data_IF_510404389360
#
_entry.id   IF_510404389360
#
_cell.length_a   1.000
_cell.length_b   1.000
_cell.length_c   1.000
_cell.angle_alpha   90.00
_cell.angle_beta   90.00
_cell.angle_gamma   90.00
#
_symmetry.space_group_name_H-M   'P 1'
#
loop_
_entity.id
_entity.type
_entity.pdbx_description
1 polymer ?
#
# COMPACT_ATOMS: atom_id res chain seq x y z
N UNK A 1 -21.25 -5.22 -6.65
CA UNK A 1 -19.65 -5.80 -6.98
C UNK A 1 -19.67 -5.57 -8.48
N UNK A 2 -19.31 -4.38 -8.80
CA UNK A 2 -18.96 -3.34 -9.75
C UNK A 2 -17.89 -3.55 -10.30
N UNK A 3 -17.79 -3.90 -11.57
CA UNK A 3 -16.54 -4.16 -12.13
C UNK A 3 -15.12 -5.52 -12.20
N UNK A 4 -15.77 -6.50 -11.72
CA UNK A 4 -15.03 -7.62 -12.22
C UNK A 4 -15.34 -8.02 -13.38
N UNK A 5 -14.45 -8.28 -14.34
CA UNK A 5 -14.83 -8.90 -15.80
C UNK A 5 -15.77 -10.07 -15.51
N UNK A 6 -16.30 -10.54 -17.02
CA UNK A 6 -17.30 -12.00 -16.39
C UNK A 6 -15.61 -13.23 -16.28
N UNK A 7 -15.50 -13.34 -14.73
CA UNK A 7 -14.21 -14.73 -14.57
C UNK A 7 -14.79 -15.49 -15.95
N UNK A 8 -13.48 -15.96 -16.83
CA UNK A 8 -13.99 -16.66 -17.99
C UNK A 8 -14.04 -18.28 -17.20
N UNK A 9 -14.14 -18.24 -15.87
CA UNK A 9 -14.10 -19.16 -14.97
C UNK A 9 -15.11 -19.23 -14.52
N UNK A 10 -16.55 -19.19 -14.78
CA UNK A 10 -17.74 -19.88 -14.08
C UNK A 10 -17.89 -21.42 -14.65
N UNK A 11 -17.12 -21.99 -13.07
CA UNK A 11 -17.00 -23.36 -13.31
C UNK A 11 -18.13 -24.00 -12.02
N UNK A 12 -19.04 -24.04 -12.69
CA UNK A 12 -20.42 -24.86 -11.53
C UNK A 12 -20.12 -26.31 -11.14
N UNK A 13 -19.42 -26.70 -9.87
CA UNK A 13 -19.49 -27.70 -9.59
C UNK A 13 -20.94 -28.15 -8.85
N UNK A 14 -21.33 -29.17 -9.77
CA UNK A 14 -22.36 -30.27 -9.16
C UNK A 14 -21.90 -31.24 -7.93
N UNK A 15 -23.11 -31.91 -6.98
CA UNK A 15 -21.96 -32.64 -5.71
C UNK A 15 -21.53 -33.77 -6.57
N UNK A 16 -21.39 -34.29 -7.86
CA UNK A 16 -21.04 -35.11 -8.44
C UNK A 16 -19.59 -34.91 -8.66
N UNK A 17 -18.79 -33.80 -8.79
CA UNK A 17 -17.78 -33.13 -9.04
C UNK A 17 -17.41 -33.34 -10.50
N UNK A 18 -18.43 -33.04 -11.01
CA UNK A 18 -18.67 -32.94 -12.47
C UNK A 18 -18.26 -31.69 -12.90
N UNK A 19 -17.05 -31.05 -13.85
CA UNK A 19 -16.79 -29.52 -14.02
C UNK A 19 -17.97 -29.15 -15.43
N UNK A 20 -18.56 -28.59 -15.09
CA UNK A 20 -19.48 -27.91 -16.47
C UNK A 20 -18.72 -27.13 -17.07
N UNK A 21 -17.89 -27.00 -18.01
CA UNK A 21 -17.57 -25.53 -18.60
C UNK A 21 -18.57 -24.90 -19.27
N UNK A 22 -18.88 -23.78 -18.48
CA UNK A 22 -20.03 -23.15 -19.67
C UNK A 22 -20.27 -22.58 -20.59
N UNK A 23 -21.14 -23.65 -21.34
CA UNK A 23 -21.30 -23.86 -23.14
C UNK A 23 -22.19 -24.04 -23.52
N UNK A 24 -23.43 -23.46 -22.44
CA UNK A 24 -24.51 -24.19 -23.72
C UNK A 24 -24.89 -23.59 -24.44
N UNK A 25 -25.91 -24.64 -25.48
CA UNK A 25 -25.85 -24.22 -26.65
C UNK A 25 -27.41 -22.72 -26.96
N UNK A 26 -27.73 -22.62 -25.66
CA UNK A 26 -28.48 -21.52 -25.80
C UNK A 26 -27.91 -20.38 -24.76
N UNK A 27 -26.67 -19.73 -25.20
CA UNK A 27 -26.15 -18.85 -24.80
C UNK A 27 -26.23 -17.46 -25.79
N UNK A 28 -27.39 -16.94 -25.31
CA UNK A 28 -27.91 -15.46 -25.38
C UNK A 28 -26.77 -14.60 -24.88
N UNK A 29 -25.24 -14.34 -24.75
CA UNK A 29 -24.68 -13.97 -24.39
C UNK A 29 -25.09 -12.36 -24.64
N UNK A 30 -26.30 -11.96 -24.40
CA UNK A 30 -26.39 -10.69 -24.78
C UNK A 30 -25.63 -9.66 -23.94
N UNK A 31 -25.17 -8.70 -25.13
CA UNK A 31 -24.14 -8.40 -24.62
C UNK A 31 -24.10 -7.97 -22.87
N UNK A 32 -22.76 -8.19 -22.15
CA UNK A 32 -22.87 -7.69 -20.57
C UNK A 32 -22.60 -6.39 -20.86
N UNK A 33 -23.80 -5.54 -20.12
CA UNK A 33 -23.42 -3.99 -19.97
C UNK A 33 -22.96 -3.95 -18.63
N UNK A 34 -21.77 -3.26 -18.67
CA UNK A 34 -20.99 -3.09 -17.69
C UNK A 34 -20.37 -1.56 -17.76
N UNK A 35 -20.49 -0.84 -16.50
CA UNK A 35 -20.03 0.32 -16.37
C UNK A 35 -18.57 0.06 -16.22
N UNK A 36 -18.38 0.92 -17.36
CA UNK A 36 -16.91 0.99 -17.72
C UNK A 36 -16.21 1.70 -16.41
N UNK A 37 -14.66 1.92 -16.33
CA UNK A 37 -14.48 3.27 -15.76
C UNK A 37 -14.64 4.72 -16.11
N UNK A 38 -14.53 5.57 -15.15
CA UNK A 38 -14.61 6.96 -15.34
C UNK A 38 -13.58 7.41 -16.32
N UNK A 39 -13.70 8.31 -17.20
CA UNK A 39 -13.26 9.38 -18.08
C UNK A 39 -12.71 10.25 -16.72
N UNK A 40 -11.64 11.11 -17.66
CA UNK A 40 -11.37 12.38 -15.70
C UNK A 40 -12.46 13.27 -15.83
N UNK A 41 -13.00 13.59 -17.18
CA UNK A 41 -14.33 14.92 -17.26
C UNK A 41 -15.49 13.52 -16.50
N UNK A 42 -15.47 12.89 -16.13
CA UNK A 42 -17.11 12.14 -15.45
C UNK A 42 -16.43 12.31 -13.91
N UNK A 43 -15.23 12.39 -13.82
CA UNK A 43 -15.01 12.59 -12.40
C UNK A 43 -14.55 14.23 -12.11
N UNK A 44 -14.49 15.20 -13.09
CA UNK A 44 -14.93 16.42 -12.69
C UNK A 44 -16.32 16.73 -12.90
N UNK A 45 -17.09 16.04 -13.42
CA UNK A 45 -18.57 16.17 -13.39
C UNK A 45 -19.05 15.76 -12.10
N UNK A 46 -18.91 14.73 -12.30
CA UNK A 46 -19.38 14.07 -10.36
C UNK A 46 -19.26 15.18 -9.34
N UNK A 47 -17.55 15.42 -9.34
CA UNK A 47 -17.63 16.64 -8.28
C UNK A 47 -17.73 17.51 -8.24
N UNK A 48 -18.21 18.38 -9.66
CA UNK A 48 -18.64 19.36 -9.86
C UNK A 48 -19.73 19.85 -9.12
N UNK A 49 -20.99 18.51 -9.03
CA UNK A 49 -22.24 17.94 -8.46
C UNK A 49 -22.30 18.65 -7.18
N UNK A 50 -21.28 18.27 -6.15
CA UNK A 50 -21.27 18.62 -4.57
C UNK A 50 -21.12 19.89 -4.77
N UNK A 51 -20.39 20.65 -5.43
CA UNK A 51 -19.81 21.89 -5.82
C UNK A 51 -21.17 22.83 -5.73
N UNK A 52 -21.85 22.70 -7.12
CA UNK A 52 -23.14 23.46 -7.14
C UNK A 52 -23.81 23.17 -6.14
N UNK A 53 -24.23 22.09 -5.62
CA UNK A 53 -25.12 21.74 -3.89
C UNK A 53 -25.08 22.46 -3.46
N UNK A 54 -23.69 22.02 -2.97
CA UNK A 54 -23.40 22.91 -1.35
C UNK A 54 -22.22 24.01 -1.31
N UNK A 55 -22.29 24.73 -2.82
CA UNK A 55 -21.30 26.20 -2.78
C UNK A 55 -19.95 25.36 -2.43
N UNK A 56 -19.31 24.46 -1.97
CA UNK A 56 -17.72 24.29 -1.60
C UNK A 56 -17.20 23.69 -2.73
N UNK A 57 -16.12 24.16 -3.01
CA UNK A 57 -14.99 24.33 -4.05
C UNK A 57 -14.07 22.99 -3.49
N UNK A 58 -13.71 22.71 -5.02
CA UNK A 58 -12.31 21.24 -4.72
C UNK A 58 -11.01 22.46 -5.33
N UNK A 59 -9.81 22.48 -4.17
CA UNK A 59 -8.66 22.95 -4.78
C UNK A 59 -8.03 22.25 -5.43
N UNK A 60 -7.51 22.79 -6.57
CA UNK A 60 -6.89 22.77 -7.72
C UNK A 60 -6.19 21.72 -7.65
N UNK A 61 -5.99 20.58 -8.05
CA UNK A 61 -5.37 19.02 -8.11
C UNK A 61 -5.94 18.05 -7.50
N UNK A 62 -6.92 18.62 -6.82
CA UNK A 62 -7.39 17.55 -6.11
C UNK A 62 -8.64 16.41 -7.00
N UNK A 63 -8.95 16.98 -7.78
CA UNK A 63 -9.48 16.00 -9.35
C UNK A 63 -8.69 14.90 -9.35
N UNK A 64 -7.76 15.62 -9.68
CA UNK A 64 -6.50 14.86 -10.81
C UNK A 64 -5.82 14.18 -9.77
N UNK A 65 -5.48 13.97 -8.22
CA UNK A 65 -4.84 12.95 -7.44
C UNK A 65 -6.36 12.23 -7.26
N UNK A 66 -7.78 12.08 -7.04
CA UNK A 66 -8.37 11.27 -7.10
C UNK A 66 -8.42 10.40 -7.73
N UNK A 67 -8.61 10.88 -9.31
CA UNK A 67 -8.52 9.78 -10.76
C UNK A 67 -7.39 9.14 -11.03
N UNK A 68 -5.73 9.81 -10.23
CA UNK A 68 -5.05 9.05 -10.23
C UNK A 68 -4.99 8.09 -8.98
N UNK A 69 -4.74 8.02 -8.02
CA UNK A 69 -5.31 7.24 -7.24
C UNK A 69 -6.33 6.05 -6.94
N UNK A 70 -7.23 6.52 -7.42
CA UNK A 70 -7.95 5.59 -7.73
C UNK A 70 -7.88 4.42 -9.01
N UNK A 71 -6.94 4.59 -10.00
CA UNK A 71 -7.02 4.39 -11.27
C UNK A 71 -8.40 4.01 -11.97
N UNK A 72 -9.31 5.11 -11.72
CA UNK A 72 -10.77 5.67 -12.65
C UNK A 72 -12.21 4.76 -12.07
N UNK A 73 -11.41 3.78 -10.85
CA UNK A 73 -12.80 2.50 -10.25
C UNK A 73 -13.58 3.62 -9.59
N UNK A 74 -14.84 3.68 -9.94
CA UNK A 74 -16.13 4.58 -9.43
C UNK A 74 -16.37 4.25 -8.09
N UNK A 75 -16.44 3.22 -7.30
CA UNK A 75 -16.52 2.77 -6.31
C UNK A 75 -15.12 3.58 -5.36
N UNK A 76 -14.31 3.64 -5.35
CA UNK A 76 -13.13 4.33 -5.30
C UNK A 76 -13.22 5.94 -5.20
N UNK A 77 -13.47 6.79 -6.39
CA UNK A 77 -13.74 7.74 -6.42
C UNK A 77 -14.97 8.37 -5.47
N UNK A 78 -16.19 7.49 -5.59
CA UNK A 78 -17.25 8.12 -4.82
C UNK A 78 -17.01 7.73 -3.14
N UNK A 79 -16.01 7.09 -2.67
CA UNK A 79 -16.07 6.52 -1.25
C UNK A 79 -14.68 7.70 -1.12
N UNK A 80 -13.57 8.10 -1.87
CA UNK A 80 -12.92 8.94 -1.40
C UNK A 80 -13.60 10.57 -1.13
N UNK A 81 -14.85 10.87 -2.18
CA UNK A 81 -15.16 11.61 -2.66
C UNK A 81 -16.13 12.44 -0.97
N UNK A 82 -16.86 11.24 -0.77
CA UNK A 82 -17.74 10.81 0.34
C UNK A 82 -17.21 11.11 1.79
N UNK A 83 -16.06 10.29 1.41
CA UNK A 83 -15.14 10.85 2.95
C UNK A 83 -14.90 12.07 3.05
N UNK A 84 -14.02 12.96 2.55
CA UNK A 84 -13.62 13.96 2.15
C UNK A 84 -14.88 15.10 1.92
N UNK A 85 -16.28 15.04 1.83
CA UNK A 85 -17.40 16.20 1.41
C UNK A 85 -18.29 15.64 2.73
N UNK A 86 -17.74 14.56 3.50
CA UNK A 86 -19.07 14.33 4.32
C UNK A 86 -18.43 14.09 5.96
N UNK A 87 -17.38 13.24 6.01
CA UNK A 87 -16.92 12.10 6.99
C UNK A 87 -15.75 13.33 7.88
N UNK A 88 -14.87 14.09 6.71
CA UNK A 88 -13.84 14.48 7.50
C UNK A 88 -14.38 15.22 8.53
N UNK A 89 -13.78 15.26 9.82
CA UNK A 89 -14.00 16.16 11.20
C UNK A 89 -13.24 17.23 10.87
N UNK A 90 -14.20 18.35 11.24
CA UNK A 90 -13.37 19.77 10.63
C UNK A 90 -14.51 20.84 9.54
N UNK A 91 -14.96 20.07 8.43
CA UNK A 91 -15.38 20.97 7.13
C UNK A 91 -16.94 20.58 7.02
N UNK A 92 -17.79 20.67 7.79
CA UNK A 92 -19.57 21.32 8.04
C UNK A 92 -19.00 22.79 7.30
N UNK A 93 -17.75 23.43 7.57
CA UNK A 93 -18.05 24.76 6.73
C UNK A 93 -17.69 24.76 5.35
N UNK A 94 -18.61 24.80 5.09
CA UNK A 94 -18.42 24.99 3.27
C UNK A 94 -18.41 26.36 2.82
N UNK A 95 -17.94 26.82 3.26
CA UNK A 95 -17.14 28.23 2.80
C UNK A 95 -15.47 27.80 2.66
N UNK A 96 -14.88 27.08 3.23
CA UNK A 96 -13.42 26.49 2.51
C UNK A 96 -13.85 25.57 1.78
N UNK A 97 -12.95 25.36 0.47
CA UNK A 97 -12.79 24.70 -0.10
C UNK A 97 -12.30 23.26 0.15
N UNK A 98 -12.16 21.91 -0.21
CA UNK A 98 -12.05 20.82 -0.14
C UNK A 98 -10.20 20.72 -0.52
N UNK A 99 -9.31 20.67 0.10
CA UNK A 99 -8.18 20.72 0.16
C UNK A 99 -7.15 19.54 -0.21
N UNK A 100 -6.24 19.82 -0.81
CA UNK A 100 -5.20 18.30 -0.69
C UNK A 100 -4.77 17.86 0.68
N UNK A 101 -5.18 18.44 1.40
CA UNK A 101 -4.65 17.81 2.78
C UNK A 101 -5.68 17.33 3.11
N UNK A 102 -6.88 17.43 3.24
CA UNK A 102 -8.17 17.07 3.46
C UNK A 102 -8.58 15.55 2.79
N UNK A 103 -8.17 16.17 0.94
CA UNK A 103 -8.35 14.49 0.26
C UNK A 103 -7.49 13.49 0.73
N UNK A 104 -6.08 14.00 0.90
CA UNK A 104 -5.39 13.07 1.68
C UNK A 104 -5.17 11.64 3.10
N UNK A 105 -6.27 12.90 4.27
CA UNK A 105 -6.38 12.39 5.24
C UNK A 105 -7.61 11.41 5.16
N UNK A 106 -8.85 12.04 4.34
CA UNK A 106 -10.25 10.85 3.53
C UNK A 106 -9.72 9.55 3.59
N UNK A 107 -8.27 9.72 2.09
CA UNK A 107 -8.14 8.41 1.58
C UNK A 107 -7.46 7.47 2.81
N UNK A 108 -6.49 8.24 4.10
CA UNK A 108 -6.33 7.24 4.64
C UNK A 108 -7.35 6.68 5.99
N UNK A 109 -7.88 7.24 6.43
CA UNK A 109 -9.32 6.85 6.83
C UNK A 109 -9.84 5.73 5.80
N UNK A 110 -10.02 6.08 4.96
CA UNK A 110 -10.68 5.25 4.19
C UNK A 110 -10.14 3.75 3.69
N UNK A 111 -8.37 3.90 4.06
CA UNK A 111 -7.29 2.48 4.14
C UNK A 111 -8.08 1.97 5.60
N UNK A 112 -8.05 2.96 6.62
CA UNK A 112 -7.64 2.42 7.84
C UNK A 112 -9.04 1.58 8.08
N UNK A 113 -10.39 2.22 7.76
CA UNK A 113 -12.03 1.97 8.07
C UNK A 113 -12.29 0.36 7.79
N UNK A 114 -11.23 -0.29 6.14
CA UNK A 114 -11.37 -1.14 6.32
C UNK A 114 -13.17 -1.57 5.52
N UNK A 115 -13.74 -0.44 4.66
CA UNK A 115 -14.46 -0.74 3.87
C UNK A 115 -14.85 -1.96 3.68
N UNK A 116 -16.28 -2.48 3.46
CA UNK A 116 -16.61 -3.74 3.27
C UNK A 116 -16.34 -4.31 1.83
N UNK A 117 -16.12 -3.21 0.70
CA UNK A 117 -15.54 -3.72 -0.52
C UNK A 117 -13.95 -3.46 -0.80
N UNK A 118 -13.10 -3.29 0.24
CA UNK A 118 -11.99 -3.77 0.93
C UNK A 118 -11.75 -4.78 1.17
N UNK A 119 -12.39 -5.42 2.17
CA UNK A 119 -12.36 -6.67 2.80
C UNK A 119 -12.78 -7.71 1.56
N UNK A 120 -13.85 -7.17 1.12
CA UNK A 120 -13.84 -9.00 -0.20
C UNK A 120 -12.43 -8.51 -1.05
N UNK A 121 -11.75 -7.29 -1.27
CA UNK A 121 -10.37 -7.38 -1.99
C UNK A 121 -9.76 -8.23 -1.46
N UNK A 122 -9.68 -8.20 0.02
CA UNK A 122 -8.83 -8.62 1.03
C UNK A 122 -8.99 -10.24 1.21
N UNK A 123 -9.81 -10.54 0.46
CA UNK A 123 -10.50 -12.50 0.71
C UNK A 123 -10.30 -12.96 -0.53
N UNK A 124 -10.26 -12.46 -1.42
CA UNK A 124 -9.91 -12.48 -3.06
C UNK A 124 -7.67 -12.92 -3.02
N UNK A 125 -7.03 -12.23 -1.86
CA UNK A 125 -5.46 -12.01 -2.06
C UNK A 125 -5.35 -13.63 -1.04
N UNK A 126 -6.44 -13.97 -0.70
CA UNK A 126 -6.06 -15.35 -0.01
C UNK A 126 -5.83 -16.50 -1.21
N UNK A 127 -6.19 -16.47 -2.43
CA UNK A 127 -6.82 -17.37 -3.80
C UNK A 127 -4.98 -17.88 -4.03
N UNK A 128 -5.14 -18.87 -3.89
CA UNK A 128 -3.48 -19.64 -4.56
C UNK A 128 -3.12 -19.12 -5.63
N UNK A 129 -4.33 -18.34 -6.66
CA UNK A 129 -3.79 -17.83 -8.15
C UNK A 129 -3.27 -16.18 -7.45
N UNK A 130 -4.13 -15.77 -6.97
CA UNK A 130 -4.24 -14.27 -6.87
C UNK A 130 -2.90 -13.66 -5.59
N UNK A 131 -2.71 -14.54 -5.05
CA UNK A 131 -1.26 -14.91 -3.91
C UNK A 131 -0.03 -14.80 -4.58
N UNK A 132 0.12 -16.11 -5.64
CA UNK A 132 0.80 -16.02 -6.70
C UNK A 132 1.53 -14.43 -7.47
N UNK A 133 0.54 -14.41 -8.15
CA UNK A 133 0.95 -12.76 -8.60
C UNK A 133 1.13 -11.93 -7.48
N UNK A 134 0.43 -11.87 -6.84
CA UNK A 134 0.61 -10.13 -5.39
C UNK A 134 1.99 -10.54 -5.30
N UNK A 135 2.37 -12.03 -4.74
CA UNK A 135 3.45 -11.93 -4.10
C UNK A 135 4.58 -11.81 -5.06
N UNK A 136 4.77 -12.13 -6.41
CA UNK A 136 5.88 -11.87 -6.90
C UNK A 136 5.81 -10.06 -6.99
N UNK A 137 4.64 -9.43 -7.08
CA UNK A 137 4.76 -7.75 -7.22
C UNK A 137 4.73 -7.17 -5.75
N UNK A 138 5.15 -7.73 -4.76
CA UNK A 138 5.17 -7.47 -3.79
C UNK A 138 6.76 -7.44 -2.91
N UNK A 139 7.61 -8.80 -3.67
CA UNK A 139 9.28 -9.23 -3.42
C UNK A 139 10.25 -8.79 -4.18
N UNK A 140 10.16 -7.59 -4.33
CA UNK A 140 11.27 -6.77 -4.87
C UNK A 140 11.42 -7.41 -6.21
N UNK A 141 11.78 -8.41 -7.02
CA UNK A 141 11.81 -9.18 -8.29
C UNK A 141 11.39 -10.19 -8.94
N UNK A 142 11.25 -10.61 -9.60
CA UNK A 142 11.33 -12.11 -10.03
C UNK A 142 12.66 -12.49 -10.09
N UNK A 143 12.92 -13.89 -9.16
CA UNK A 143 13.82 -14.42 -8.77
C UNK A 143 14.02 -15.42 -9.74
N UNK A 144 15.57 -15.16 -10.62
CA UNK A 144 15.93 -15.61 -11.53
C UNK A 144 15.44 -17.71 -10.85
N UNK A 145 14.97 -18.20 -11.87
CA UNK A 145 14.38 -19.49 -11.47
C UNK A 145 12.79 -19.68 -11.31
N UNK A 146 12.30 -18.81 -10.89
CA UNK A 146 11.10 -19.17 -10.20
C UNK A 146 10.31 -19.13 -11.38
N UNK A 147 9.21 -20.10 -12.12
CA UNK A 147 8.43 -19.70 -12.86
C UNK A 147 7.26 -19.15 -12.71
N UNK A 148 6.73 -17.85 -13.51
CA UNK A 148 6.21 -16.54 -13.64
C UNK A 148 4.86 -17.02 -13.38
N UNK A 149 3.83 -16.17 -12.87
CA UNK A 149 2.44 -16.88 -12.90
C UNK A 149 1.96 -16.52 -14.07
N UNK A 150 1.45 -18.04 -14.70
CA UNK A 150 0.77 -18.39 -16.11
C UNK A 150 -0.22 -16.99 -16.96
N UNK A 151 -0.57 -17.27 -17.69
CA UNK A 151 -1.16 -15.88 -18.69
C UNK A 151 -2.60 -16.11 -17.80
N UNK A 152 -3.15 -16.84 -17.59
CA UNK A 152 -4.58 -17.41 -16.84
C UNK A 152 -4.82 -16.45 -15.80
N UNK A 153 -3.90 -16.61 -15.16
CA UNK A 153 -3.56 -16.21 -13.32
C UNK A 153 -3.69 -14.84 -13.41
N UNK A 154 -2.52 -14.55 -14.40
CA UNK A 154 -2.38 -13.06 -14.35
C UNK A 154 -3.71 -12.19 -15.01
N UNK A 155 -4.58 -13.14 -15.84
CA UNK A 155 -5.73 -12.40 -17.11
C UNK A 155 -6.18 -12.40 -15.35
N UNK A 156 -6.52 -13.03 -14.53
CA UNK A 156 -7.48 -13.30 -13.43
C UNK A 156 -7.44 -12.35 -12.88
N UNK A 157 -6.42 -12.23 -12.48
CA UNK A 157 -6.25 -11.19 -11.61
C UNK A 157 -6.30 -9.63 -11.81
N UNK A 158 -6.14 -9.47 -13.09
CA UNK A 158 -6.42 -8.29 -13.79
C UNK A 158 -7.80 -7.93 -14.16
N UNK A 159 -9.08 -8.85 -13.97
CA UNK A 159 -9.99 -9.22 -14.32
C UNK A 159 -10.53 -8.76 -13.19
N UNK A 160 -9.96 -9.43 -11.74
CA UNK A 160 -10.06 -9.06 -10.18
C UNK A 160 -10.09 -7.12 -10.25
N UNK A 161 -9.30 -6.26 -11.38
CA UNK A 161 -9.41 -4.97 -11.19
C UNK A 161 -7.88 -5.05 -10.09
N UNK A 162 -7.05 -5.86 -9.85
CA UNK A 162 -5.56 -5.66 -8.91
C UNK A 162 -4.67 -5.47 -9.53
N UNK A 163 -4.67 -5.54 -10.39
CA UNK A 163 -3.59 -5.59 -11.48
C UNK A 163 -3.44 -4.72 -13.36
N UNK A 164 -2.49 -4.20 -13.33
CA UNK A 164 -2.40 -3.71 -14.95
C UNK A 164 -1.04 -5.15 -15.69
N UNK A 165 -1.50 -5.23 -16.64
CA UNK A 165 -0.30 -6.28 -17.24
C UNK A 165 0.43 -4.86 -18.59
N UNK A 166 -0.25 -3.95 -18.50
CA UNK A 166 0.26 -3.02 -19.87
C UNK A 166 0.68 -1.96 -19.63
N UNK A 167 1.59 -1.64 -19.72
CA UNK A 167 2.64 -1.89 -20.50
C UNK A 167 3.68 -2.53 -19.56
N UNK A 168 3.79 -2.45 -17.85
CA UNK A 168 4.37 -3.60 -17.60
C UNK A 168 3.31 -4.18 -16.51
N UNK A 169 3.39 -5.17 -15.93
CA UNK A 169 2.82 -5.98 -14.63
C UNK A 169 3.29 -5.42 -13.64
N UNK A 170 1.81 -4.64 -13.16
CA UNK A 170 2.20 -3.60 -11.96
C UNK A 170 0.53 -3.94 -11.26
N UNK A 171 0.84 -3.64 -9.96
CA UNK A 171 -0.67 -3.07 -9.09
C UNK A 171 -1.58 -2.15 -9.78
N UNK A 172 -2.59 -2.38 -10.19
CA UNK A 172 -3.58 -1.21 -10.62
C UNK A 172 -3.52 -0.23 -10.50
N UNK A 173 -3.68 0.40 -9.43
CA UNK A 173 -4.32 1.60 -8.65
C UNK A 173 -3.29 2.07 -7.44
N UNK A 174 -2.52 3.21 -7.76
CA UNK A 174 -2.09 3.55 -5.91
C UNK A 174 -2.56 3.19 -5.20
N UNK A 175 -3.56 3.43 -4.73
CA UNK A 175 -4.51 3.51 -3.24
C UNK A 175 -3.91 1.65 -3.12
N UNK A 176 -4.34 0.71 -4.05
CA UNK A 176 -4.11 -0.48 -3.66
C UNK A 176 -2.83 -1.25 -3.10
N UNK A 177 -1.67 -0.34 -3.51
CA UNK A 177 -0.31 -0.53 -3.12
C UNK A 177 -0.10 -0.14 -1.64
N UNK A 178 -1.11 0.68 -1.24
CA UNK A 178 -1.39 1.07 0.53
C UNK A 178 -1.87 -0.10 1.08
N UNK A 179 -3.36 -0.58 0.73
CA UNK A 179 -4.39 -1.43 0.99
C UNK A 179 -4.09 -2.37 1.10
N UNK A 180 -3.02 -2.69 -0.31
CA UNK A 180 -2.83 -4.48 0.01
C UNK A 180 -1.57 -4.85 0.80
N UNK A 181 -0.63 -4.31 0.84
CA UNK A 181 0.05 -4.97 2.20
C UNK A 181 -0.08 -4.79 3.69
N UNK A 182 -1.44 -3.44 3.92
CA UNK A 182 -2.53 -3.60 5.32
C UNK A 182 -2.82 -4.39 5.42
N UNK A 183 -3.35 -5.06 4.61
CA UNK A 183 -4.39 -6.20 4.35
C UNK A 183 -4.17 -7.25 4.78
N UNK A 184 -2.53 -7.86 4.18
CA UNK A 184 -2.44 -9.03 4.18
C UNK A 184 -1.37 -9.11 5.47
N UNK A 185 -0.79 -8.19 6.55
CA UNK A 185 -0.27 -7.67 7.57
C UNK A 185 -1.12 -7.47 8.87
N UNK A 186 -2.61 -7.47 8.82
CA UNK A 186 -3.06 -7.02 9.97
C UNK A 186 -3.31 -7.49 11.34
N UNK A 187 -3.38 -8.98 10.69
CA UNK A 187 -3.14 -10.38 11.67
C UNK A 187 -2.01 -10.33 12.74
N UNK A 188 -0.96 -9.78 11.95
CA UNK A 188 0.33 -9.47 12.45
C UNK A 188 0.15 -8.40 13.25
N UNK A 189 0.02 -7.45 12.47
CA UNK A 189 -0.09 -5.83 13.28
C UNK A 189 -0.60 -5.86 14.89
N UNK A 190 -1.80 -6.74 14.47
CA UNK A 190 -2.59 -6.64 15.99
C UNK A 190 -1.98 -7.35 17.20
N UNK A 191 -0.99 -8.29 16.94
CA UNK A 191 -0.33 -8.90 17.71
C UNK A 191 0.51 -8.86 18.18
N UNK A 192 0.97 -7.63 17.17
CA UNK A 192 2.54 -7.11 18.16
C UNK A 192 2.22 -5.99 19.38
N UNK A 193 3.08 -6.55 20.47
CA UNK A 193 2.86 -6.00 21.36
C UNK A 193 3.68 -4.57 21.68
N UNK A 194 3.37 -3.79 21.36
CA UNK A 194 4.50 -2.10 20.88
C UNK A 194 3.16 -1.01 21.12
N UNK A 195 3.35 -0.48 21.98
CA UNK A 195 2.60 1.17 21.96
C UNK A 195 3.41 2.28 21.41
N UNK A 196 2.66 2.94 20.81
CA UNK A 196 2.85 4.33 20.15
C UNK A 196 4.19 5.27 21.11
N UNK A 197 3.45 5.15 22.32
CA UNK A 197 4.28 6.25 23.08
C UNK A 197 5.43 5.74 23.87
N UNK A 198 5.99 4.69 23.16
CA UNK A 198 7.36 4.40 23.74
C UNK A 198 8.18 4.67 22.87
N UNK A 199 8.23 5.15 21.34
CA UNK A 199 8.62 5.66 20.79
C UNK A 199 8.52 7.44 20.59
N UNK A 200 7.72 8.08 21.69
CA UNK A 200 7.79 9.37 21.37
C UNK A 200 8.66 9.97 22.44
N UNK A 201 9.96 10.91 21.79
CA UNK A 201 10.46 11.53 23.19
C UNK A 201 10.06 12.77 24.04
N UNK A 202 10.30 13.14 24.87
CA UNK A 202 9.87 14.30 25.66
C UNK A 202 9.82 15.70 24.79
N UNK A 203 10.41 15.83 23.54
CA UNK A 203 10.03 17.24 22.90
C UNK A 203 9.22 16.64 21.68
N UNK A 204 8.14 15.52 21.68
CA UNK A 204 7.73 15.06 20.89
C UNK A 204 7.62 14.47 19.62
N UNK A 205 9.24 14.06 19.19
CA UNK A 205 9.70 13.50 17.67
C UNK A 205 9.46 12.12 18.07
N UNK A 206 9.32 11.45 17.49
CA UNK A 206 9.37 9.85 17.10
C UNK A 206 10.97 9.68 17.08
N UNK A 207 11.12 8.49 17.85
CA UNK A 207 12.55 7.87 18.51
C UNK A 207 12.63 6.41 17.69
N UNK A 208 13.06 7.05 15.87
CA UNK A 208 13.37 6.26 14.92
C UNK A 208 14.44 5.13 15.80
N UNK A 209 15.37 5.36 15.84
CA UNK A 209 16.70 4.63 16.50
C UNK A 209 16.37 3.69 17.21
N UNK A 210 15.68 3.90 18.67
CA UNK A 210 14.98 2.93 19.22
C UNK A 210 13.56 1.84 18.67
N UNK A 211 13.14 2.57 17.70
CA UNK A 211 12.16 1.57 16.92
C UNK A 211 12.71 1.13 16.22
N UNK A 212 13.91 1.14 15.47
CA UNK A 212 14.86 0.39 15.12
C UNK A 212 15.16 -0.64 15.56
N UNK A 213 15.99 -0.51 16.63
CA UNK A 213 16.78 -1.50 17.77
C UNK A 213 15.47 -2.26 18.33
N UNK A 214 14.48 -2.02 18.58
CA UNK A 214 13.15 -2.58 19.16
C UNK A 214 12.48 -3.49 18.14
N UNK A 215 12.52 -3.14 16.61
CA UNK A 215 12.11 -3.98 15.66
C UNK A 215 13.31 -5.24 15.08
N UNK A 216 14.43 -4.71 15.36
CA UNK A 216 15.68 -5.75 15.25
C UNK A 216 15.27 -6.91 16.23
N UNK A 217 15.16 -6.23 17.54
CA UNK A 217 14.65 -7.80 18.31
C UNK A 217 13.85 -8.44 18.46
N UNK A 218 12.45 -7.42 17.72
CA UNK A 218 11.21 -7.88 17.75
C UNK A 218 11.33 -9.56 16.48
N UNK A 219 12.07 -8.64 15.57
CA UNK A 219 12.33 -9.68 14.21
C UNK A 219 13.08 -10.78 14.52
N UNK A 220 14.40 -10.63 15.23
CA UNK A 220 14.88 -12.00 15.86
C UNK A 220 14.23 -12.92 16.78
N UNK A 221 13.32 -12.60 17.53
CA UNK A 221 12.74 -13.47 18.80
C UNK A 221 11.08 -13.93 17.81
N UNK A 222 10.95 -13.55 16.77
CA UNK A 222 9.58 -13.65 15.88
C UNK A 222 9.93 -14.44 14.99
N UNK A 223 10.86 -14.08 13.73
CA UNK A 223 11.04 -14.08 12.44
C UNK A 223 10.54 -15.58 11.80
N UNK A 224 11.09 -16.73 12.83
CA UNK A 224 10.52 -18.07 12.48
C UNK A 224 9.51 -18.16 12.14
N UNK A 225 8.36 -17.95 12.86
CA UNK A 225 7.16 -18.31 13.41
C UNK A 225 6.61 -17.08 12.35
N UNK A 226 6.28 -16.44 12.24
CA UNK A 226 6.05 -15.27 11.13
C UNK A 226 6.41 -16.09 9.54
N UNK A 227 7.59 -15.81 9.33
CA UNK A 227 8.12 -16.14 8.17
C UNK A 227 7.11 -17.82 7.35
N UNK A 228 7.30 -18.61 8.43
CA UNK A 228 6.69 -19.69 8.03
C UNK A 228 4.77 -19.76 8.04
N UNK A 229 4.00 -19.00 8.99
CA UNK A 229 2.90 -18.45 8.63
C UNK A 229 2.70 -17.33 7.37
N UNK A 230 3.88 -16.74 6.90
CA UNK A 230 3.79 -15.55 5.82
C UNK A 230 3.45 -16.80 4.41
N UNK A 231 2.11 -16.46 4.02
CA UNK A 231 1.76 -17.11 2.71
C UNK A 231 2.74 -16.53 1.56
N UNK A 232 3.20 -14.98 2.09
CA UNK A 232 3.81 -13.94 1.07
C UNK A 232 5.60 -14.28 1.49
N UNK A 233 6.00 -14.94 1.28
CA UNK A 233 7.21 -15.79 2.10
C UNK A 233 8.57 -14.53 1.45
N UNK A 234 8.62 -14.45 0.36
CA UNK A 234 9.56 -13.41 -0.83
C UNK A 234 9.27 -12.20 -0.05
N UNK A 235 7.80 -11.53 -0.25
CA UNK A 235 7.92 -10.08 0.92
C UNK A 235 8.00 -9.93 2.19
N UNK A 236 7.90 -11.41 2.88
CA UNK A 236 7.71 -11.48 4.56
C UNK A 236 8.56 -10.18 5.12
N UNK A 237 9.83 -10.42 5.35
CA UNK A 237 10.27 -9.35 6.00
C UNK A 237 10.48 -8.08 5.94
N UNK A 238 9.88 -7.35 4.56
CA UNK A 238 9.46 -6.20 4.38
C UNK A 238 8.23 -5.90 4.95
N UNK A 239 7.05 -7.06 4.81
CA UNK A 239 5.96 -6.84 4.77
C UNK A 239 5.85 -6.82 6.75
N UNK A 240 6.97 -7.56 7.13
CA UNK A 240 6.77 -7.56 8.81
C UNK A 240 7.06 -6.29 9.36
N UNK A 241 8.45 -5.64 8.81
CA UNK A 241 8.43 -4.69 8.99
C UNK A 241 7.20 -3.58 9.31
N UNK A 242 7.12 -3.51 7.54
CA UNK A 242 5.50 -2.54 7.10
C UNK A 242 4.72 -2.37 8.60
N UNK A 243 4.52 -3.55 8.88
CA UNK A 243 3.60 -4.04 10.18
C UNK A 243 3.65 -3.52 11.29
N UNK A 244 5.08 -3.44 11.90
CA UNK A 244 5.50 -3.09 12.94
C UNK A 244 5.67 -1.30 12.87
N UNK A 245 6.19 -0.97 12.20
CA UNK A 245 5.86 0.55 11.73
C UNK A 245 4.44 1.06 11.75
N UNK A 246 3.50 0.27 10.88
CA UNK A 246 2.00 0.69 10.97
C UNK A 246 1.48 0.49 12.61
N UNK A 247 2.11 -0.27 13.49
CA UNK A 247 1.47 -0.64 15.05
C UNK A 247 1.81 0.71 15.37
N UNK A 248 2.85 1.16 15.55
CA UNK A 248 3.68 2.07 16.10
C UNK A 248 2.94 3.07 15.70
N UNK A 249 3.35 3.54 14.08
CA UNK A 249 2.96 5.04 13.79
C UNK A 249 1.60 5.24 13.48
N UNK A 250 0.56 4.76 13.31
CA UNK A 250 -0.99 4.98 13.33
C UNK A 250 -1.16 5.16 14.81
N UNK A 251 -0.73 5.58 15.67
CA UNK A 251 -1.06 6.12 17.13
C UNK A 251 -0.73 7.59 16.85
N UNK A 252 -0.39 8.61 15.51
CA UNK A 252 -0.49 9.93 15.88
C UNK A 252 0.57 10.26 14.68
N UNK A 253 1.02 9.50 13.71
CA UNK A 253 1.84 9.85 12.18
C UNK A 253 1.06 9.44 11.53
N UNK A 254 1.23 9.02 10.14
CA UNK A 254 1.38 8.17 8.48
C UNK A 254 2.52 7.69 7.91
N UNK A 255 2.50 6.62 7.47
CA UNK A 255 2.89 5.73 6.61
C UNK A 255 2.52 6.05 5.16
N UNK A 256 3.39 6.75 3.89
CA UNK A 256 3.55 6.66 2.37
C UNK A 256 4.09 5.49 1.97
N UNK A 257 3.73 5.26 1.04
CA UNK A 257 5.10 4.21 0.04
C UNK A 257 4.77 5.01 -1.17
N UNK A 258 5.83 5.28 -1.89
CA UNK A 258 6.22 5.74 -3.08
C UNK A 258 6.51 4.44 -3.84
N UNK A 259 6.25 4.81 -5.23
CA UNK A 259 5.99 3.70 -5.92
C UNK A 259 6.59 3.76 -7.41
N UNK A 260 7.60 4.62 -7.45
CA UNK A 260 8.05 5.57 -8.14
C UNK A 260 8.19 4.65 -9.80
N UNK A 261 7.71 5.76 -10.91
CA UNK A 261 7.54 4.94 -12.56
C UNK A 261 9.06 5.02 -12.34
N UNK A 262 9.55 3.62 -12.47
CA UNK A 262 10.79 3.44 -12.92
C UNK A 262 11.87 3.28 -11.76
N UNK A 263 11.48 3.05 -10.96
CA UNK A 263 12.80 2.90 -9.43
C UNK A 263 11.97 1.68 -9.04
N UNK A 264 13.08 1.05 -8.11
CA UNK A 264 12.64 -0.83 -7.82
C UNK A 264 12.29 -0.38 -6.08
N UNK A 265 10.87 -0.53 -5.59
CA UNK A 265 10.39 -1.19 -4.20
C UNK A 265 10.70 -0.60 -2.81
N UNK A 266 9.56 -0.04 -2.62
CA UNK A 266 9.30 0.34 -1.02
C UNK A 266 9.92 1.22 -0.23
N UNK A 267 10.18 2.44 -0.88
CA UNK A 267 10.83 3.46 -0.01
C UNK A 267 9.46 4.01 0.72
N UNK A 268 9.44 3.79 2.32
CA UNK A 268 8.47 4.60 3.06
C UNK A 268 9.06 5.91 3.44
N UNK A 269 7.71 6.70 3.47
CA UNK A 269 7.68 7.79 4.03
C UNK A 269 6.90 7.88 5.56
N UNK A 270 7.61 7.97 6.75
CA UNK A 270 6.76 8.28 7.58
C UNK A 270 6.93 9.71 7.99
N UNK A 271 5.66 10.45 8.46
CA UNK A 271 4.88 11.81 8.87
C UNK A 271 4.94 11.68 10.09
N UNK A 272 5.57 12.09 10.80
CA UNK A 272 5.16 12.35 12.05
C UNK A 272 5.31 13.65 13.08
N UNK A 273 3.40 14.31 12.95
CA UNK A 273 3.06 15.53 13.28
C UNK A 273 3.83 16.03 14.77
N UNK A 274 4.78 17.48 15.07
CA UNK A 274 5.21 18.26 16.16
C UNK A 274 4.00 18.51 16.95
N UNK A 275 3.48 19.52 16.10
CA UNK A 275 2.27 19.62 17.00
C UNK A 275 1.28 18.99 17.22
N UNK A 276 0.01 18.57 18.25
CA UNK A 276 -0.72 17.87 18.60
C UNK A 276 -2.02 18.54 18.09
N UNK A 277 -2.43 20.21 18.27
CA UNK A 277 -2.86 21.30 18.07
C UNK A 277 -3.13 20.95 16.53
N UNK A 278 -1.88 21.20 15.77
CA UNK A 278 -1.96 21.50 14.19
C UNK A 278 -1.93 19.99 13.34
N UNK A 279 -1.72 19.23 13.83
CA UNK A 279 -1.84 17.69 13.20
C UNK A 279 -1.01 18.03 11.68
N UNK A 280 -0.92 17.51 10.85
CA UNK A 280 -0.40 17.14 9.81
C UNK A 280 -0.40 18.91 9.08
N UNK A 281 -1.04 19.73 9.40
CA UNK A 281 -1.11 21.28 8.94
C UNK A 281 0.27 21.77 9.48
N UNK A 282 1.18 21.32 10.51
CA UNK A 282 2.12 21.96 11.18
C UNK A 282 3.56 21.61 10.96
N UNK A 283 4.30 21.55 12.22
CA UNK A 283 5.60 20.98 11.72
C UNK A 283 5.58 19.83 11.93
N UNK A 284 6.14 19.03 10.79
CA UNK A 284 6.69 17.45 10.71
C UNK A 284 7.92 16.78 10.65
N UNK A 285 7.97 15.70 11.06
CA UNK A 285 9.19 15.08 11.25
C UNK A 285 8.94 14.17 10.21
N UNK A 286 10.14 14.38 8.70
CA UNK A 286 9.69 13.32 8.16
C UNK A 286 11.24 12.43 7.91
N UNK A 287 10.88 10.91 7.81
CA UNK A 287 11.72 10.01 8.09
C UNK A 287 11.36 9.05 6.63
N UNK A 288 12.75 8.81 5.72
CA UNK A 288 12.72 8.16 4.76
C UNK A 288 13.29 6.58 5.65
N UNK A 289 12.71 5.99 5.19
CA UNK A 289 12.95 4.41 4.88
C UNK A 289 13.59 3.74 3.95
N UNK A 290 14.32 2.76 3.42
CA UNK A 290 14.23 2.15 2.23
C UNK A 290 14.89 0.62 2.70
N UNK A 291 13.93 0.08 1.88
CA UNK A 291 14.12 -1.64 2.42
C UNK A 291 14.60 -2.25 1.36
N UNK A 292 15.92 -2.92 1.38
CA UNK A 292 16.65 -3.93 0.39
C UNK A 292 16.14 -4.91 1.20
N UNK A 293 16.54 -6.07 -0.45
CA UNK A 293 16.57 -7.93 0.24
C UNK A 293 18.09 -7.33 -0.67
N UNK A 294 19.56 -8.22 0.33
CA UNK A 294 20.37 -8.36 -0.32
C UNK A 294 20.49 -9.52 -1.16
N UNK A 295 20.37 -9.01 -2.60
CA UNK A 295 20.92 -10.13 -3.56
C UNK A 295 22.01 -10.19 -4.11
N UNK A 296 22.90 -9.27 -3.94
CA UNK A 296 23.90 -8.98 -4.47
C UNK A 296 25.22 -8.78 -3.30
N UNK A 297 26.06 -8.74 -3.64
CA UNK A 297 27.28 -8.63 -2.39
C UNK A 297 26.52 -7.34 -1.55
N UNK A 298 27.34 -7.25 -0.20
CA UNK A 298 26.39 -6.50 0.59
C UNK A 298 27.27 -5.18 0.07
N UNK A 299 28.25 -4.69 0.03
CA UNK A 299 28.49 -3.51 -0.15
C UNK A 299 27.72 -2.80 -1.23
N UNK A 300 27.34 -3.54 -2.55
CA UNK A 300 26.82 -3.13 -3.40
C UNK A 300 25.28 -2.78 -3.33
N UNK A 301 24.85 -3.56 -2.68
CA UNK A 301 23.53 -3.38 -2.16
C UNK A 301 23.58 -2.16 -0.96
N UNK A 302 24.57 -1.63 0.04
CA UNK A 302 24.58 -0.34 0.35
C UNK A 302 24.76 0.45 -0.70
N UNK A 303 25.35 0.62 -1.25
CA UNK A 303 25.62 2.10 -2.38
C UNK A 303 24.66 1.95 -3.16
N UNK A 304 24.00 0.91 -3.95
CA UNK A 304 22.56 1.25 -4.39
C UNK A 304 21.88 2.05 -3.54
N UNK A 305 21.80 1.40 -2.26
CA UNK A 305 19.88 2.17 -1.33
C UNK A 305 20.51 2.93 -1.01
N UNK A 306 21.82 3.59 -0.80
CA UNK A 306 22.34 5.24 0.36
C UNK A 306 21.93 5.88 -1.16
N UNK A 307 22.38 5.78 -2.11
CA UNK A 307 21.77 6.57 -3.68
C UNK A 307 20.61 7.18 -3.70
N UNK A 308 19.84 6.16 -3.52
CA UNK A 308 18.35 6.15 -3.48
C UNK A 308 17.30 6.44 -2.50
N UNK A 309 17.72 6.32 -0.89
CA UNK A 309 17.64 7.42 0.16
C UNK A 309 18.04 8.63 0.22
N UNK A 310 18.99 9.09 -0.34
CA UNK A 310 19.47 10.17 -0.31
C UNK A 310 18.55 10.80 -1.62
N UNK A 311 18.83 10.39 -2.47
CA UNK A 311 17.68 11.09 -3.75
C UNK A 311 16.65 11.39 -3.51
N UNK A 312 15.54 10.21 -2.92
CA UNK A 312 14.05 10.43 -1.82
C UNK A 312 14.24 11.10 -0.60
N UNK A 313 15.11 11.54 0.46
CA UNK A 313 15.21 12.93 1.21
C UNK A 313 15.36 14.08 0.57
N UNK A 314 16.28 13.76 -0.38
CA UNK A 314 16.13 15.38 -1.07
C UNK A 314 14.78 15.88 -1.84
N UNK A 315 13.69 14.87 -2.52
CA UNK A 315 12.66 15.19 -2.66
C UNK A 315 11.53 15.37 -2.14
N UNK A 316 11.67 14.74 -0.49
CA UNK A 316 10.55 14.77 0.60
C UNK A 316 10.78 15.86 1.31
N UNK A 317 12.23 16.57 1.14
CA UNK A 317 12.77 17.64 2.63
C UNK A 317 12.72 16.73 3.74
N UNK A 318 13.20 15.61 4.05
CA UNK A 318 13.58 14.74 5.02
C UNK A 318 14.87 14.59 5.56
N UNK A 319 14.82 15.13 6.62
CA UNK A 319 16.18 15.07 7.42
C UNK A 319 16.72 13.84 7.97
N UNK A 320 16.26 12.80 7.99
CA UNK A 320 16.41 11.80 8.31
C UNK A 320 16.06 10.11 7.23
N UNK A 321 17.22 9.58 7.35
CA UNK A 321 16.87 8.45 6.29
C UNK A 321 17.62 7.28 6.79
N UNK A 322 16.78 5.98 6.79
CA UNK A 322 17.49 4.84 7.07
C UNK A 322 17.58 3.56 5.79
N UNK A 323 18.66 3.01 5.82
CA UNK A 323 18.57 2.03 4.87
C UNK A 323 18.40 0.98 5.60
N UNK A 324 17.67 -0.51 5.69
CA UNK A 324 17.40 -1.55 5.95
C UNK A 324 17.59 -2.65 5.18
N UNK A 325 18.69 -3.53 5.19
CA UNK A 325 19.27 -4.59 4.44
C UNK A 325 18.54 -5.86 5.09
N UNK A 326 17.66 -6.66 4.67
CA UNK A 326 17.17 -7.99 4.90
C UNK A 326 18.36 -9.23 3.58
N UNK A 327 18.94 -9.79 4.47
CA UNK A 327 19.93 -10.30 4.17
C UNK A 327 19.54 -12.16 4.51
N UNK A 328 19.50 -13.32 3.47
CA UNK A 328 17.99 -14.18 3.15
C UNK A 328 19.95 -15.38 3.24
N UNK A 329 21.00 -15.00 3.13
CA UNK A 329 21.59 -16.18 3.14
C UNK A 329 21.72 -17.45 4.13
N UNK A 330 21.44 -18.88 3.38
CA UNK A 330 21.44 -20.03 4.53
C UNK A 330 22.50 -20.07 5.32
N UNK A 331 23.34 -19.20 5.70
CA UNK A 331 24.90 -20.13 5.84
C UNK A 331 25.21 -18.98 7.35
N UNK A 332 24.25 -17.79 7.08
CA UNK A 332 24.56 -16.86 8.17
C UNK A 332 23.64 -16.59 9.64
N UNK A 333 24.31 -17.18 10.55
CA UNK A 333 23.97 -17.43 11.99
C UNK A 333 23.12 -16.00 11.91
N UNK A 334 21.64 -15.96 12.30
CA UNK A 334 20.86 -14.48 12.48
C UNK A 334 21.51 -13.57 13.12
N UNK A 335 22.71 -13.97 14.23
CA UNK A 335 23.05 -13.04 15.07
C UNK A 335 23.82 -11.94 14.37
N UNK A 336 24.35 -11.78 13.24
CA UNK A 336 25.57 -11.08 12.61
C UNK A 336 24.64 -10.03 11.71
N UNK A 337 23.62 -9.97 11.63
CA UNK A 337 23.10 -9.22 10.43
C UNK A 337 23.36 -7.32 11.06
N UNK A 338 23.90 -6.87 10.27
CA UNK A 338 24.49 -5.23 11.18
C UNK A 338 23.36 -4.31 10.32
N UNK A 339 23.00 -3.62 11.41
CA UNK A 339 21.99 -2.61 10.91
C UNK A 339 22.90 -1.18 10.88
N UNK A 340 23.16 -0.86 9.67
CA UNK A 340 24.27 0.69 9.43
C UNK A 340 23.06 1.85 9.64
N UNK A 341 23.27 2.65 11.00
CA UNK A 341 23.15 3.55 10.89
C UNK A 341 23.85 5.01 10.39
N UNK A 342 23.66 4.67 9.15
CA UNK A 342 24.29 6.16 8.38
C UNK A 342 23.47 7.19 8.70
N UNK A 343 23.77 8.46 9.74
CA UNK A 343 22.85 9.38 9.52
C UNK A 343 23.34 10.15 8.69
N UNK A 344 22.79 10.59 7.27
CA UNK A 344 22.88 11.75 6.32
C UNK A 344 22.20 12.86 6.39
N UNK A 345 23.52 13.49 7.27
CA UNK A 345 23.07 15.07 8.31
C UNK A 345 23.39 15.88 6.70
N UNK A 346 22.14 16.60 6.56
CA UNK A 346 22.12 17.75 5.73
C UNK A 346 22.92 18.53 6.03
N UNK A 347 23.53 18.92 5.24
CA UNK A 347 24.22 20.89 5.33
C UNK A 347 23.30 21.70 5.69
#
# INVERSE_FOLDING_TARGET
MCGVRDVRDYRIHTADNRIITGGSAFNIKSESLRLGNFSHEDVITLYAQHTEETGQDFETGVVDYVFEQTGRQLWLINALGYEACFRAEGERDRSRPITMGIMLEARERLIERRDTHLDQLTNQLREPRVHKVISELLGGDIEAGITPPNEDDQLYVQDLGLIRTRPKTEIAKPIYREIIPRALTWTIQTRIPQETTWYVKEDGNLDMPKLLDNFQQFFRENSDIWLDGFHYREAGPQLLMQSFLQRIINGGGRIEREYGLGRRRTDLLIQWPLDRTQGFHGPMQRVVIELKIQRKSLEATIEEGVDQTTDYMDRVGAEEGYLIIFNRGSDIKWESLPIRNDTVGGV
#
